data_IF_126363266100
#
_entry.id   IF_126363266100
#
_cell.length_a   1.000
_cell.length_b   1.000
_cell.length_c   1.000
_cell.angle_alpha   90.00
_cell.angle_beta   90.00
_cell.angle_gamma   90.00
#
_symmetry.space_group_name_H-M   'P 1'
#
loop_
_entity.id
_entity.type
_entity.pdbx_description
1 polymer ?
#
# COMPACT_ATOMS: atom_id res chain seq x y z
N UNK A 1 14.14 8.56 -19.49
CA UNK A 1 14.29 8.68 -17.79
C UNK A 1 12.65 9.73 -17.25
N UNK A 2 12.11 10.31 -18.36
CA UNK A 2 10.60 11.13 -18.12
C UNK A 2 9.34 10.36 -18.33
N UNK A 3 9.96 10.12 -19.64
CA UNK A 3 8.66 9.13 -20.32
C UNK A 3 8.50 8.15 -19.44
N UNK A 4 8.95 7.40 -19.03
CA UNK A 4 8.78 6.34 -17.62
C UNK A 4 7.51 6.30 -16.80
N UNK A 5 7.81 8.00 -16.26
CA UNK A 5 7.16 8.38 -15.50
C UNK A 5 6.03 9.25 -15.80
N UNK A 6 6.14 9.59 -17.00
CA UNK A 6 4.67 10.69 -17.79
C UNK A 6 3.63 9.31 -18.67
N UNK A 7 4.33 7.96 -18.14
CA UNK A 7 2.61 7.08 -18.41
C UNK A 7 1.97 6.04 -17.65
N UNK A 8 2.52 6.62 -16.14
CA UNK A 8 2.06 6.67 -14.99
C UNK A 8 1.93 4.76 -14.69
N UNK A 9 2.68 4.44 -15.57
CA UNK A 9 2.76 2.82 -15.33
C UNK A 9 3.49 1.89 -13.88
N UNK A 10 4.28 3.18 -13.47
CA UNK A 10 5.16 2.48 -12.24
C UNK A 10 4.04 2.85 -11.34
N UNK A 11 3.41 3.57 -11.36
CA UNK A 11 2.31 3.11 -10.08
C UNK A 11 1.68 1.92 -9.83
N UNK A 12 0.94 1.31 -11.09
CA UNK A 12 0.68 0.32 -11.52
C UNK A 12 1.31 -1.27 -11.01
N UNK A 13 2.80 -1.08 -11.36
CA UNK A 13 3.91 -1.81 -10.91
C UNK A 13 3.96 -2.04 -9.45
N UNK A 14 4.11 -0.60 -9.06
CA UNK A 14 4.24 -0.79 -7.25
C UNK A 14 3.35 -1.10 -6.73
N UNK A 15 1.87 -0.86 -7.28
CA UNK A 15 0.83 -1.80 -6.60
C UNK A 15 0.98 -3.40 -6.72
N UNK A 16 1.00 -4.05 -8.43
CA UNK A 16 1.17 -5.04 -8.17
C UNK A 16 2.31 -5.85 -7.50
N UNK A 17 3.57 -5.29 -6.67
CA UNK A 17 4.59 -5.86 -6.06
C UNK A 17 4.13 -5.69 -4.78
N UNK A 18 3.28 -4.57 -4.01
CA UNK A 18 2.49 -4.35 -2.79
C UNK A 18 1.20 -5.69 -3.02
N UNK A 19 0.48 -6.00 -3.83
CA UNK A 19 -0.14 -7.02 -3.86
C UNK A 19 0.02 -8.61 -3.95
N UNK A 20 1.51 -8.28 -4.61
CA UNK A 20 2.23 -9.78 -4.61
C UNK A 20 2.94 -9.92 -3.25
N UNK A 21 3.27 -9.16 -2.34
CA UNK A 21 3.99 -9.01 -1.01
C UNK A 21 2.76 -9.36 -0.24
N UNK A 22 1.51 -8.84 -0.14
CA UNK A 22 0.51 -9.35 0.41
C UNK A 22 -0.07 -10.56 0.43
N UNK A 23 0.11 -11.63 -0.88
CA UNK A 23 -0.10 -12.53 -1.03
C UNK A 23 0.74 -13.50 -0.46
N UNK A 24 1.90 -13.44 -1.04
CA UNK A 24 2.94 -14.13 -0.46
C UNK A 24 3.25 -14.25 1.13
N UNK A 25 3.04 -13.44 1.46
CA UNK A 25 3.02 -12.86 2.99
C UNK A 25 1.59 -13.49 4.07
N UNK A 26 0.62 -14.02 3.39
CA UNK A 26 -0.60 -14.76 3.63
C UNK A 26 -0.60 -15.55 3.51
N UNK A 27 -0.18 -16.16 1.98
CA UNK A 27 0.33 -17.82 1.56
C UNK A 27 1.07 -18.52 2.48
N UNK A 28 2.21 -17.53 2.90
CA UNK A 28 3.01 -18.26 3.92
C UNK A 28 2.57 -18.22 5.38
N UNK A 29 1.69 -17.58 5.71
CA UNK A 29 0.88 -17.65 6.92
C UNK A 29 0.24 -19.28 7.05
N UNK A 30 -0.61 -19.21 5.83
CA UNK A 30 -1.62 -20.28 5.99
C UNK A 30 -0.65 -21.44 6.08
N UNK A 31 -0.10 -21.62 5.07
CA UNK A 31 1.03 -22.78 5.39
C UNK A 31 1.78 -22.75 6.51
N UNK A 32 1.95 -22.31 7.37
CA UNK A 32 2.70 -22.53 8.60
C UNK A 32 4.12 -22.11 8.71
N UNK A 33 4.50 -21.28 8.07
CA UNK A 33 5.94 -21.04 7.50
C UNK A 33 6.25 -19.21 7.88
N UNK A 34 6.17 -18.77 8.66
CA UNK A 34 6.54 -17.83 9.70
C UNK A 34 5.71 -16.37 8.68
N UNK A 35 4.69 -16.71 8.08
CA UNK A 35 3.94 -15.22 7.24
C UNK A 35 3.04 -14.42 8.37
N UNK A 36 2.72 -13.68 8.00
CA UNK A 36 2.03 -12.25 8.74
C UNK A 36 0.39 -12.87 8.51
N UNK A 37 -0.32 -13.08 9.60
CA UNK A 37 -1.78 -13.05 9.65
C UNK A 37 -2.35 -11.72 8.41
N UNK A 38 -3.81 -12.45 7.91
CA UNK A 38 -4.24 -11.22 6.76
C UNK A 38 -4.14 -10.17 7.40
N UNK A 39 -4.55 -9.66 8.63
CA UNK A 39 -4.91 -7.78 9.01
C UNK A 39 -3.32 -7.59 9.04
N UNK A 40 -2.56 -8.37 9.51
CA UNK A 40 -0.98 -7.70 9.93
C UNK A 40 -0.73 -7.26 8.30
N UNK A 41 -0.83 -8.13 7.50
CA UNK A 41 -0.42 -8.53 6.41
C UNK A 41 -1.23 -7.38 5.20
N UNK A 42 -2.27 -6.92 5.70
CA UNK A 42 -2.65 -5.82 4.86
C UNK A 42 -2.44 -4.66 5.71
N UNK A 43 -2.56 -4.27 7.01
CA UNK A 43 -1.99 -3.03 7.59
C UNK A 43 -0.44 -2.45 6.93
N UNK A 44 0.27 -3.77 6.65
CA UNK A 44 1.90 -3.40 6.31
C UNK A 44 1.96 -2.57 4.87
N UNK A 45 0.53 -3.52 3.84
CA UNK A 45 0.79 -2.94 2.65
C UNK A 45 0.28 -1.90 2.25
N UNK A 46 -1.00 -1.68 3.27
CA UNK A 46 -2.15 -0.44 2.79
C UNK A 46 -1.52 1.15 2.51
N UNK A 47 -0.50 1.16 3.69
CA UNK A 47 -0.08 2.32 3.81
C UNK A 47 1.09 2.46 2.56
N UNK A 48 1.67 1.87 2.10
CA UNK A 48 2.42 1.95 0.52
C UNK A 48 1.23 2.53 -0.71
N UNK A 49 0.08 1.32 -0.60
CA UNK A 49 -0.73 1.75 -1.81
C UNK A 49 -1.32 2.72 -1.58
N UNK A 50 -1.81 3.66 -0.25
CA UNK A 50 -2.04 4.75 -0.57
C UNK A 50 -1.34 5.88 -1.08
N UNK A 51 -0.43 5.96 -0.45
CA UNK A 51 0.76 7.06 -0.76
C UNK A 51 1.12 6.24 -2.26
N UNK A 52 1.22 5.75 -3.15
CA UNK A 52 1.36 5.45 -4.68
C UNK A 52 -0.13 6.04 -5.53
N UNK A 53 -1.09 5.61 -4.68
CA UNK A 53 -2.31 5.85 -5.27
C UNK A 53 -2.39 7.52 -5.33
N UNK A 54 -2.19 8.19 -4.09
CA UNK A 54 -2.00 9.58 -3.85
C UNK A 54 -1.38 10.46 -4.85
N UNK A 55 0.42 10.16 -5.15
CA UNK A 55 1.15 10.48 -5.72
C UNK A 55 0.70 10.53 -7.60
N UNK A 56 0.55 9.47 -7.94
CA UNK A 56 -0.43 8.62 -8.90
C UNK A 56 -1.59 10.03 -9.22
N UNK A 57 -2.25 10.09 -8.60
CA UNK A 57 -3.60 11.56 -8.79
C UNK A 57 -2.85 12.82 -8.89
N UNK A 58 -2.22 12.84 -7.59
CA UNK A 58 -1.34 14.11 -8.03
C UNK A 58 -0.90 14.36 -9.28
N UNK A 59 -0.12 13.45 -10.06
CA UNK A 59 0.68 13.58 -10.92
C UNK A 59 0.08 13.38 -12.26
N UNK A 60 -1.42 12.87 -12.46
CA UNK A 60 -2.07 12.60 -13.27
C UNK A 60 -3.13 14.37 -13.12
N UNK A 61 -2.93 15.08 -12.67
CA UNK A 61 -3.26 16.09 -12.64
C UNK A 61 -5.18 15.73 -12.03
N UNK A 62 -5.52 14.94 -11.26
CA UNK A 62 -6.56 14.30 -10.65
C UNK A 62 -7.20 15.08 -9.82
N UNK A 63 -8.42 15.15 -9.52
CA UNK A 63 -9.04 15.82 -8.10
C UNK A 63 -8.20 16.13 -6.69
N UNK A 64 -7.95 17.25 -5.96
CA UNK A 64 -7.34 16.80 -5.25
C UNK A 64 -7.50 16.28 -3.86
N UNK A 65 -9.10 15.64 -3.87
CA UNK A 65 -9.83 15.14 -3.06
C UNK A 65 -9.64 13.29 -3.03
N UNK A 66 -8.85 12.94 -4.20
CA UNK A 66 -8.71 11.49 -4.66
C UNK A 66 -7.12 11.35 -3.82
N UNK A 67 -6.08 12.27 -3.85
CA UNK A 67 -5.14 12.80 -3.13
C UNK A 67 -5.18 12.77 -1.24
N UNK A 68 -5.80 13.66 -1.08
CA UNK A 68 -6.23 13.82 0.53
C UNK A 68 -6.68 12.04 0.87
N UNK A 69 -7.49 11.51 -0.06
CA UNK A 69 -8.21 10.36 0.45
C UNK A 69 -6.83 9.24 0.57
N UNK A 70 -6.33 8.95 -0.69
CA UNK A 70 -4.98 8.19 -0.69
C UNK A 70 -4.45 8.59 0.65
N UNK A 71 -3.77 9.69 0.95
CA UNK A 71 -2.69 10.14 1.96
C UNK A 71 -3.65 9.86 3.70
N UNK A 72 -5.09 9.76 3.36
CA UNK A 72 -5.54 9.74 5.04
C UNK A 72 -5.64 8.23 4.76
N UNK A 73 -5.95 7.20 4.08
CA UNK A 73 -5.96 6.29 4.16
C UNK A 73 -4.75 5.54 4.41
N UNK A 74 -3.21 5.70 3.67
CA UNK A 74 -2.37 5.58 4.09
C UNK A 74 -1.89 6.18 5.73
N UNK A 75 -2.11 7.14 5.96
CA UNK A 75 -2.13 7.35 7.09
C UNK A 75 -3.41 6.61 8.47
N UNK A 76 -4.12 6.76 8.38
CA UNK A 76 -4.96 5.61 8.88
C UNK A 76 -3.93 4.25 9.26
N UNK A 77 -3.49 3.93 8.05
CA UNK A 77 -3.41 2.52 8.25
C UNK A 77 -2.13 2.16 9.20
N UNK A 78 -1.41 3.30 8.74
CA UNK A 78 0.38 3.18 9.70
C UNK A 78 -0.55 3.54 11.42
N UNK A 79 -1.47 4.25 11.40
CA UNK A 79 -1.86 4.59 12.77
C UNK A 79 -2.57 3.03 13.22
N UNK A 80 -3.15 2.41 12.23
CA UNK A 80 -3.51 1.04 13.02
C UNK A 80 -2.99 0.22 13.27
N UNK A 81 -1.32 -0.09 12.45
CA UNK A 81 -0.73 -0.73 12.43
C UNK A 81 0.35 -0.38 13.74
N UNK A 82 0.75 0.77 14.19
CA UNK A 82 1.35 1.14 15.15
C UNK A 82 0.45 0.66 16.53
N UNK A 83 -0.75 1.16 16.34
CA UNK A 83 -1.50 0.96 17.78
C UNK A 83 -1.72 -1.07 17.78
N UNK A 84 -1.56 -1.76 16.79
CA UNK A 84 -1.50 -3.29 17.28
C UNK A 84 -0.35 -3.47 17.49
N UNK A 85 1.08 -2.91 17.12
CA UNK A 85 2.44 -3.52 17.22
C UNK A 85 2.69 -3.00 18.99
N UNK A 86 2.19 -1.96 19.63
CA UNK A 86 2.05 -1.24 20.58
C UNK A 86 1.32 -1.86 21.63
N UNK A 87 0.14 -2.89 21.44
CA UNK A 87 -0.40 -3.45 22.25
C UNK A 87 0.06 -5.32 21.98
N UNK A 88 1.06 -5.41 21.34
CA UNK A 88 1.44 -6.65 21.64
C UNK A 88 2.50 -6.47 22.63
#
# INVERSE_FOLDING_TARGET
>A
MASVFAEGWIAALLLAVLATEFVVLVARHRRGRGGLPPRSALLLVLPGAGFVLAIQAALSGAHWSLVALGLALAGLAHLADLAERLRR
#
